data_IF_941837856458
#
_entry.id   IF_941837856458
#
_cell.length_a   1.000
_cell.length_b   1.000
_cell.length_c   1.000
_cell.angle_alpha   90.00
_cell.angle_beta   90.00
_cell.angle_gamma   90.00
#
_symmetry.space_group_name_H-M   'P 1'
#
loop_
_entity.id
_entity.type
_entity.pdbx_description
1 polymer ?
#
# COMPACT_ATOMS: atom_id res chain seq x y z
N UNK A 1 -7.66 18.55 1.28
CA UNK A 1 -7.50 17.76 1.80
C UNK A 1 -5.90 17.34 1.37
N UNK A 2 -4.82 16.86 2.64
CA UNK A 2 -3.45 16.65 2.17
C UNK A 2 -3.64 15.02 1.80
N UNK A 3 -2.76 14.72 0.45
CA UNK A 3 -2.25 13.48 0.42
C UNK A 3 -1.71 12.43 0.82
N UNK A 4 -1.47 11.38 1.05
CA UNK A 4 -0.42 10.06 1.80
C UNK A 4 -0.69 9.26 0.95
N UNK A 5 1.56 8.64 0.73
CA UNK A 5 1.18 7.60 -0.01
C UNK A 5 0.94 6.30 1.44
N UNK A 6 0.27 5.31 0.76
CA UNK A 6 0.62 4.11 1.45
C UNK A 6 1.05 3.21 0.83
N UNK A 7 2.13 2.38 1.52
CA UNK A 7 2.65 1.16 0.91
C UNK A 7 2.67 0.40 1.71
N UNK A 8 2.01 -0.84 1.44
CA UNK A 8 1.74 -1.96 1.57
C UNK A 8 3.09 -3.02 2.18
N UNK A 9 3.27 -3.32 3.04
CA UNK A 9 4.78 -4.20 3.34
C UNK A 9 4.24 -5.75 3.57
N UNK A 10 5.56 -6.24 3.36
CA UNK A 10 5.35 -8.20 3.56
C UNK A 10 6.40 -8.98 3.36
N UNK A 11 6.97 -9.48 3.65
CA UNK A 11 7.94 -10.60 3.21
C UNK A 11 8.02 -11.08 2.14
N UNK A 12 8.78 -11.09 1.55
CA UNK A 12 9.54 -11.42 0.25
C UNK A 12 9.07 -13.00 0.33
N UNK A 13 8.37 -13.79 -0.18
CA UNK A 13 7.97 -15.54 -0.10
C UNK A 13 7.32 -15.98 0.58
N UNK A 14 6.15 -14.60 1.33
CA UNK A 14 5.45 -15.44 2.42
C UNK A 14 4.71 -16.26 2.13
N UNK A 15 4.85 -16.74 0.54
CA UNK A 15 3.67 -17.86 0.04
C UNK A 15 2.59 -16.87 -0.50
N UNK A 16 1.27 -18.03 -1.12
CA UNK A 16 0.36 -17.57 -1.59
C UNK A 16 -1.02 -18.23 -0.75
N UNK A 17 -1.74 -17.53 -0.52
CA UNK A 17 -3.06 -17.99 0.45
C UNK A 17 -3.37 -19.35 -0.13
N UNK A 18 -4.22 -19.73 0.66
CA UNK A 18 -5.35 -20.55 -0.14
C UNK A 18 -6.72 -20.15 -0.72
N UNK A 19 -7.48 -20.85 -1.80
CA UNK A 19 -8.44 -20.13 -2.45
C UNK A 19 -9.73 -19.17 -1.70
N UNK A 20 -9.72 -19.96 -0.32
CA UNK A 20 -10.99 -19.99 0.72
C UNK A 20 -10.09 -18.38 1.19
N UNK A 21 -9.15 -18.61 2.11
CA UNK A 21 -8.27 -17.17 2.17
C UNK A 21 -8.74 -15.65 1.14
N UNK A 22 -8.21 -16.45 -0.08
CA UNK A 22 -7.95 -14.85 -1.12
C UNK A 22 -9.15 -14.31 -1.26
N UNK A 23 -9.90 -15.58 -1.76
CA UNK A 23 -11.83 -15.11 -1.47
C UNK A 23 -12.31 -13.93 -0.79
N UNK A 24 -11.86 -14.56 0.56
CA UNK A 24 -12.51 -13.52 1.72
C UNK A 24 -12.01 -12.14 1.61
N UNK A 25 -9.99 -12.36 1.53
CA UNK A 25 -9.50 -11.29 1.47
C UNK A 25 -9.66 -10.31 0.34
N UNK A 26 -10.35 -10.79 -0.80
CA UNK A 26 -10.34 -9.62 -1.83
C UNK A 26 -11.96 -9.19 -1.41
N UNK A 27 -13.11 -9.97 -1.12
CA UNK A 27 -14.19 -9.54 -0.85
C UNK A 27 -13.86 -8.55 0.22
N UNK A 28 -13.08 -8.32 1.34
CA UNK A 28 -12.99 -7.51 2.64
C UNK A 28 -11.83 -6.12 1.57
N UNK A 29 -11.22 -6.48 0.69
CA UNK A 29 -10.43 -5.81 0.20
C UNK A 29 -11.41 -4.68 -0.68
N UNK A 30 -11.89 -5.22 -1.15
CA UNK A 30 -13.37 -4.69 -2.13
C UNK A 30 -14.12 -3.46 -1.77
N UNK A 31 -14.70 -4.03 -0.45
CA UNK A 31 -15.47 -3.85 0.71
C UNK A 31 -14.69 -2.47 1.53
N UNK A 32 -13.09 -2.61 1.43
CA UNK A 32 -12.39 -1.27 2.22
C UNK A 32 -12.32 -0.42 1.20
N UNK A 33 -12.09 -0.56 -0.35
CA UNK A 33 -11.95 0.46 -1.20
C UNK A 33 -13.39 1.02 -1.92
N UNK A 34 -14.62 0.24 -1.11
CA UNK A 34 -15.96 1.02 -1.60
C UNK A 34 -15.93 2.10 -0.09
N UNK A 35 -15.51 1.72 0.73
CA UNK A 35 -15.99 2.38 2.11
C UNK A 35 -15.23 3.76 1.63
N UNK A 36 -14.05 3.82 1.20
CA UNK A 36 -12.95 5.21 1.20
C UNK A 36 -12.99 5.25 -0.21
N UNK A 37 -13.81 4.99 -0.86
CA UNK A 37 -13.85 5.35 -2.31
C UNK A 37 -13.85 6.92 -2.82
N UNK A 38 -14.65 7.94 -1.91
CA UNK A 38 -13.94 9.20 -1.98
C UNK A 38 -12.55 9.85 -1.37
N UNK A 39 -12.11 8.94 -0.55
CA UNK A 39 -10.76 9.70 -0.35
C UNK A 39 -9.57 8.62 -1.00
N UNK A 40 -9.62 7.74 -1.44
CA UNK A 40 -8.53 6.96 -2.86
C UNK A 40 -8.61 8.06 -4.08
N UNK A 41 -7.57 8.24 -4.20
CA UNK A 41 -6.95 9.34 -5.13
C UNK A 41 -6.21 8.72 -6.55
N UNK A 42 -5.73 7.69 -5.93
CA UNK A 42 -4.77 7.10 -7.12
C UNK A 42 -4.86 5.41 -5.90
N UNK A 43 -5.59 5.21 -7.15
CA UNK A 43 -6.05 3.11 -6.76
C UNK A 43 -4.69 2.48 -6.17
N UNK A 44 -3.37 2.32 -6.96
CA UNK A 44 -2.35 1.95 -7.05
C UNK A 44 -2.76 0.46 -7.75
N UNK A 45 -1.73 -0.40 -7.04
CA UNK A 45 -1.63 -1.92 -7.04
C UNK A 45 -0.64 -2.43 -6.87
N UNK A 46 -0.56 -3.88 -7.01
CA UNK A 46 0.55 -4.81 -6.67
C UNK A 46 1.63 -4.73 -7.22
N UNK A 47 2.78 -4.97 -6.34
CA UNK A 47 4.15 -4.80 -7.35
C UNK A 47 4.93 -5.75 -7.62
N UNK A 48 5.25 -5.50 -8.64
CA UNK A 48 6.22 -6.96 -8.53
C UNK A 48 8.01 -6.62 -8.35
N UNK A 49 8.40 -7.68 -9.03
CA UNK A 49 9.99 -7.17 -8.67
C UNK A 49 10.75 -6.54 -8.72
N UNK A 50 11.88 -6.14 -7.86
CA UNK A 50 12.23 -4.81 -8.03
C UNK A 50 13.79 -5.23 -9.04
N UNK A 51 13.92 -3.44 -9.37
CA UNK A 51 15.19 -3.37 -10.21
C UNK A 51 15.57 -2.45 -9.58
N UNK A 52 16.71 -2.10 -9.06
CA UNK A 52 17.59 -0.90 -8.69
C UNK A 52 18.07 -0.27 -9.07
N UNK A 53 18.64 0.81 -9.36
CA UNK A 53 19.26 1.51 -10.15
C UNK A 53 19.56 2.67 -9.37
N UNK A 54 21.21 2.66 -9.59
CA UNK A 54 21.85 4.21 -8.80
C UNK A 54 23.41 4.58 -10.00
N UNK A 55 24.10 4.37 -9.57
CA UNK A 55 25.17 5.60 -9.85
C UNK A 55 25.81 4.57 -10.66
N UNK A 56 25.93 3.02 -9.88
CA UNK A 56 26.70 1.92 -10.97
C UNK A 56 26.02 1.69 -11.90
N UNK A 57 24.45 1.58 -12.07
CA UNK A 57 23.91 0.98 -13.06
C UNK A 57 22.65 0.34 -12.29
N UNK A 58 22.23 -0.87 -13.10
CA UNK A 58 20.82 -1.05 -12.87
C UNK A 58 20.82 -3.24 -12.05
N UNK A 59 20.95 -3.16 -11.41
CA UNK A 59 20.87 -4.33 -10.15
C UNK A 59 19.70 -5.09 -10.09
N UNK A 60 18.97 -6.62 -9.99
CA UNK A 60 18.24 -6.50 -9.40
C UNK A 60 18.17 -6.78 -7.58
N UNK A 61 17.29 -6.64 -6.92
CA UNK A 61 17.08 -6.31 -5.63
C UNK A 61 15.76 -7.11 -4.98
N UNK A 62 15.46 -6.87 -3.59
CA UNK A 62 14.15 -7.22 -3.03
C UNK A 62 13.92 -6.56 -1.84
N UNK A 63 12.94 -5.53 -1.60
CA UNK A 63 12.27 -5.09 -0.58
C UNK A 63 11.02 -5.80 0.33
N UNK A 64 10.91 -5.28 0.96
CA UNK A 64 9.40 -5.60 1.37
C UNK A 64 8.22 -4.73 1.15
N UNK A 65 7.91 -3.96 -0.44
CA UNK A 65 7.26 -3.55 -0.59
C UNK A 65 6.06 -4.47 -1.50
N UNK A 66 4.39 -4.00 -0.93
CA UNK A 66 3.98 -5.76 -1.99
C UNK A 66 3.18 -4.70 -2.92
N UNK A 67 2.67 -3.44 -2.64
CA UNK A 67 1.92 -2.55 -2.88
C UNK A 67 1.57 -1.23 -2.72
N UNK A 68 0.73 -0.62 -3.25
CA UNK A 68 0.91 0.82 -2.95
C UNK A 68 -0.64 1.77 -3.28
N UNK A 69 -1.32 2.61 -2.47
CA UNK A 69 -2.52 3.36 -2.92
C UNK A 69 -2.19 4.95 -2.12
N UNK A 70 -2.38 5.58 -2.81
CA UNK A 70 -2.79 7.12 -2.66
C UNK A 70 -4.26 7.28 -2.18
N UNK A 71 -3.89 8.13 -0.96
CA UNK A 71 -5.04 8.61 -0.57
C UNK A 71 -4.97 10.15 0.09
N UNK A 72 -6.57 10.51 0.69
CA UNK A 72 -6.55 12.20 0.99
C UNK A 72 -7.11 12.26 2.52
N UNK A 73 -6.66 13.09 3.50
CA UNK A 73 -7.09 12.61 4.31
C UNK A 73 -6.41 14.11 5.45
N UNK A 74 -7.53 14.34 6.84
CA UNK A 74 -7.27 15.97 7.05
C UNK A 74 -5.89 16.25 7.37
N UNK A 75 -5.39 14.95 8.41
CA UNK A 75 -4.11 14.39 8.35
C UNK A 75 -3.65 13.38 8.48
N UNK A 76 -2.31 13.33 8.68
CA UNK A 76 -1.58 11.70 8.77
C UNK A 76 -2.23 10.45 9.71
N UNK A 77 -2.84 10.63 10.73
CA UNK A 77 -2.98 9.77 11.68
C UNK A 77 -4.70 9.69 10.93
N UNK A 78 -5.39 10.79 10.70
CA UNK A 78 -6.91 10.34 9.88
C UNK A 78 -6.29 9.22 8.71
N UNK A 79 -5.47 9.50 7.87
CA UNK A 79 -4.85 8.88 6.86
C UNK A 79 -4.57 7.49 7.56
N UNK A 80 -3.65 7.26 8.61
CA UNK A 80 -3.25 6.07 9.39
C UNK A 80 -4.50 4.88 9.60
N UNK A 81 -5.57 5.83 9.88
CA UNK A 81 -6.29 5.25 10.73
C UNK A 81 -8.11 4.59 10.14
N UNK A 82 -7.73 4.89 8.23
CA UNK A 82 -7.90 4.30 7.48
C UNK A 82 -7.82 2.73 7.07
N UNK A 83 -6.27 2.49 7.58
CA UNK A 83 -5.71 1.24 7.43
C UNK A 83 -5.90 0.40 8.74
N UNK A 84 -6.87 0.57 9.63
CA UNK A 84 -6.76 -0.37 10.76
C UNK A 84 -7.37 -1.53 10.37
N UNK A 85 -6.76 -2.65 11.01
CA UNK A 85 -8.03 -3.94 10.59
C UNK A 85 -7.78 -3.96 9.00
N UNK A 86 -6.83 -3.66 8.22
CA UNK A 86 -6.98 -3.72 6.48
C UNK A 86 -6.55 -4.91 6.41
N UNK A 87 -7.59 -6.19 5.15
CA UNK A 87 -7.45 -7.04 5.30
C UNK A 87 -6.08 -7.79 4.66
N UNK A 88 -5.12 -6.64 4.10
CA UNK A 88 -3.80 -7.15 3.74
C UNK A 88 -3.14 -7.49 5.35
N UNK A 89 -3.27 -6.97 6.20
CA UNK A 89 -2.71 -8.04 7.13
C UNK A 89 -3.80 -8.38 8.57
N UNK A 90 -5.11 -8.30 8.67
CA UNK A 90 -6.04 -8.64 9.04
C UNK A 90 -6.33 -10.25 8.30
N UNK A 91 -6.32 -10.59 7.29
CA UNK A 91 -6.84 -11.92 6.75
C UNK A 91 -5.52 -12.37 5.94
N UNK A 92 -4.51 -11.29 4.91
CA UNK A 92 -3.46 -12.05 4.15
C UNK A 92 -2.29 -12.38 5.18
N UNK A 93 -1.08 -12.55 4.35
CA UNK A 93 -0.06 -12.90 5.44
C UNK A 93 0.54 -11.62 5.14
N UNK A 94 0.43 -10.11 5.17
CA UNK A 94 1.20 -9.02 5.49
C UNK A 94 1.29 -8.66 6.58
N UNK A 95 2.46 -7.60 6.64
CA UNK A 95 2.84 -7.27 7.99
C UNK A 95 2.18 -5.62 8.16
N UNK A 96 1.98 -5.06 7.25
CA UNK A 96 1.74 -3.87 7.76
C UNK A 96 1.04 -2.56 6.56
N UNK A 97 1.15 -1.48 6.88
CA UNK A 97 0.86 -0.18 5.84
C UNK A 97 1.75 0.97 6.24
N UNK A 98 2.56 1.47 5.63
CA UNK A 98 3.40 2.60 6.03
C UNK A 98 2.79 4.01 5.46
N UNK A 99 2.10 4.98 6.08
CA UNK A 99 1.64 5.70 5.65
C UNK A 99 2.56 7.00 5.69
N UNK A 100 2.53 8.01 4.59
CA UNK A 100 3.90 9.12 4.65
C UNK A 100 3.28 9.82 3.95
N UNK A 101 3.07 11.34 4.25
CA UNK A 101 2.87 12.63 3.45
C UNK A 101 3.49 12.84 2.30
N UNK A 102 2.30 12.81 1.28
CA UNK A 102 3.26 13.37 0.07
C UNK A 102 3.25 15.29 -0.33
N UNK A 103 4.82 15.26 0.06
CA UNK A 103 5.37 16.62 0.19
C UNK A 103 5.29 16.87 -0.89
N UNK A 104 5.24 18.79 -1.49
CA UNK A 104 5.28 19.30 -2.56
C UNK A 104 7.02 19.49 -3.07
N UNK A 105 7.21 19.20 -4.07
CA UNK A 105 8.46 19.63 -4.75
C UNK A 105 8.99 20.56 -4.70
N UNK A 106 10.15 21.14 -3.88
CA UNK A 106 10.58 22.30 -3.38
C UNK A 106 10.88 23.03 -4.90
N UNK A 107 10.02 24.09 -4.68
CA UNK A 107 10.59 25.28 -6.04
C UNK A 107 8.68 25.03 -6.63
N UNK A 108 8.49 24.02 -6.82
CA UNK A 108 7.45 23.52 -7.44
C UNK A 108 5.85 23.44 -7.29
N UNK A 109 5.86 24.22 -5.95
CA UNK A 109 4.51 24.39 -5.00
C UNK A 109 3.77 25.62 -4.16
#
# INVERSE_FOLDING_TARGET
MAKFMAIYTGAPGAGRPDEATLAKGMEAWTAWMQKYSGQIVGTGGPLGKTKRVNKYGVADASNNIAAYVVVEADDQDAAAAMFLNHPHFAIFPGDGVDVMPCLPIPGQG
#
